data_IF_863664426808
#
_entry.id   IF_863664426808
#
_cell.length_a   1.000
_cell.length_b   1.000
_cell.length_c   1.000
_cell.angle_alpha   90.00
_cell.angle_beta   90.00
_cell.angle_gamma   90.00
#
_symmetry.space_group_name_H-M   'P 1'
#
loop_
_entity.id
_entity.type
_entity.pdbx_description
1 polymer ?
#
# COMPACT_ATOMS: atom_id res chain seq x y z
N UNK A 1 -1.37 -12.22 -12.83
CA UNK A 1 -0.04 -13.03 -12.90
C UNK A 1 0.51 -11.96 -12.66
N UNK A 2 0.33 -10.59 -13.15
CA UNK A 2 1.37 -9.23 -13.08
C UNK A 2 1.68 -8.86 -12.28
N UNK A 3 1.00 -9.30 -10.29
CA UNK A 3 0.92 -8.56 -9.47
C UNK A 3 2.36 -9.79 -8.78
N UNK A 4 2.25 -10.67 -9.61
CA UNK A 4 3.74 -11.40 -8.58
C UNK A 4 5.08 -12.43 -10.12
N UNK A 5 4.93 -11.72 -11.00
CA UNK A 5 5.20 -11.81 -12.05
C UNK A 5 5.99 -10.61 -13.17
N UNK A 6 7.43 -10.30 -13.29
CA UNK A 6 7.96 -9.39 -13.37
C UNK A 6 7.24 -9.15 -14.60
N UNK A 7 7.75 -7.81 -14.92
CA UNK A 7 7.55 -7.79 -16.48
C UNK A 7 8.15 -8.18 -17.67
N UNK A 8 7.79 -9.16 -18.51
CA UNK A 8 8.34 -9.62 -19.67
C UNK A 8 9.76 -8.77 -20.48
N UNK A 9 10.64 -9.43 -21.21
CA UNK A 9 11.53 -8.89 -21.98
C UNK A 9 10.41 -7.83 -22.74
N UNK A 10 11.17 -6.64 -23.27
CA UNK A 10 10.30 -6.16 -24.43
C UNK A 10 10.32 -6.84 -25.80
N UNK A 11 9.06 -6.79 -26.38
CA UNK A 11 9.37 -7.50 -27.69
C UNK A 11 10.50 -6.76 -28.58
N UNK A 12 11.42 -8.05 -29.53
CA UNK A 12 12.26 -7.23 -30.66
C UNK A 12 11.82 -7.84 -31.68
N UNK A 13 12.36 -7.11 -32.95
CA UNK A 13 12.16 -8.19 -34.33
C UNK A 13 12.81 -9.49 -34.60
N UNK A 14 13.65 -9.50 -33.27
CA UNK A 14 14.22 -11.44 -33.39
C UNK A 14 13.11 -12.32 -32.16
N UNK A 15 12.16 -11.67 -31.60
CA UNK A 15 11.45 -12.36 -30.98
C UNK A 15 10.50 -13.31 -31.38
N UNK A 16 10.23 -14.93 -30.48
CA UNK A 16 9.57 -15.44 -31.60
C UNK A 16 7.73 -15.41 -31.59
N UNK A 17 7.19 -15.76 -31.75
CA UNK A 17 5.32 -15.42 -31.94
C UNK A 17 4.73 -16.25 -30.41
N UNK A 18 5.86 -17.07 -30.09
CA UNK A 18 4.80 -17.71 -28.57
C UNK A 18 5.31 -16.34 -27.33
N UNK A 19 6.95 -15.58 -27.05
CA UNK A 19 7.28 -14.46 -26.98
C UNK A 19 6.44 -13.24 -26.92
N UNK A 20 6.28 -12.82 -28.30
CA UNK A 20 5.20 -11.84 -28.41
C UNK A 20 3.64 -12.36 -27.52
N UNK A 21 3.08 -13.31 -27.48
CA UNK A 21 1.71 -13.74 -27.39
C UNK A 21 2.14 -14.12 -25.66
N UNK A 22 2.93 -14.53 -24.75
CA UNK A 22 3.45 -14.20 -23.23
C UNK A 22 3.21 -12.37 -23.17
N UNK A 23 3.82 -11.60 -24.05
CA UNK A 23 3.96 -10.44 -23.76
C UNK A 23 2.57 -9.44 -23.62
N UNK A 24 1.65 -10.25 -24.97
CA UNK A 24 0.40 -9.45 -25.04
C UNK A 24 -0.43 -9.45 -23.76
N UNK A 25 -0.29 -10.89 -23.70
CA UNK A 25 -1.09 -11.84 -22.27
C UNK A 25 -0.44 -10.64 -21.22
N UNK A 26 0.28 -10.67 -20.76
CA UNK A 26 0.85 -10.25 -19.19
C UNK A 26 0.49 -8.71 -19.74
N UNK A 27 0.74 -8.07 -20.82
CA UNK A 27 0.80 -6.34 -20.71
C UNK A 27 -1.09 -6.10 -20.37
N UNK A 28 -1.84 -7.00 -20.97
CA UNK A 28 -3.02 -7.52 -20.84
C UNK A 28 -3.78 -7.92 -19.33
N UNK A 29 -3.37 -8.51 -18.79
CA UNK A 29 -3.38 -9.15 -17.57
C UNK A 29 -2.77 -7.74 -16.37
N UNK A 30 -1.83 -7.10 -16.71
CA UNK A 30 -1.29 -5.71 -16.18
C UNK A 30 -2.29 -4.62 -16.04
N UNK A 31 -2.67 -4.67 -17.16
CA UNK A 31 -3.87 -3.04 -17.40
C UNK A 31 -4.74 -3.52 -16.90
N UNK A 32 -5.64 -4.85 -16.24
CA UNK A 32 -6.66 -5.13 -15.70
C UNK A 32 -6.56 -5.60 -14.44
N UNK A 33 -5.49 -5.99 -13.98
CA UNK A 33 -5.13 -5.49 -12.55
C UNK A 33 -4.92 -4.05 -12.10
N UNK A 34 -4.52 -2.90 -12.95
CA UNK A 34 -4.10 -1.79 -12.14
C UNK A 34 -5.51 -1.21 -12.01
N UNK A 35 -6.61 -1.39 -13.07
CA UNK A 35 -7.97 -0.86 -13.41
C UNK A 35 -8.72 -1.43 -11.86
N UNK A 36 -8.63 -3.33 -11.82
CA UNK A 36 -9.27 -3.54 -10.45
C UNK A 36 -8.58 -3.18 -9.11
N UNK A 37 -7.44 -2.71 -8.99
CA UNK A 37 -6.53 -2.45 -7.83
C UNK A 37 -6.96 -0.69 -7.66
N UNK A 38 -7.12 -0.05 -8.90
CA UNK A 38 -7.71 1.42 -8.58
C UNK A 38 -9.41 1.65 -8.64
N UNK A 39 -10.40 0.40 -9.06
CA UNK A 39 -11.47 0.98 -8.32
C UNK A 39 -11.84 0.32 -6.83
N UNK A 40 -11.21 -0.75 -6.34
CA UNK A 40 -11.17 -1.67 -4.91
C UNK A 40 -10.81 -0.25 -4.13
N UNK A 41 -10.04 0.23 -4.30
CA UNK A 41 -9.10 1.58 -3.59
C UNK A 41 -10.22 2.48 -3.33
N UNK A 42 -10.24 3.32 -2.46
CA UNK A 42 -11.19 4.47 -1.53
C UNK A 42 -10.42 5.29 -2.50
N UNK A 43 -11.12 6.26 -3.08
CA UNK A 43 -10.83 7.62 -3.42
C UNK A 43 -10.09 8.18 -3.08
N UNK A 44 -9.95 8.49 -1.63
CA UNK A 44 -8.96 9.35 -0.85
C UNK A 44 -7.91 8.46 -0.55
N UNK A 45 -7.73 7.02 -0.83
CA UNK A 45 -6.42 6.85 -0.99
C UNK A 45 -5.47 6.81 -2.36
N UNK A 46 -6.30 6.88 -3.24
CA UNK A 46 -6.21 6.85 -4.45
C UNK A 46 -5.43 8.30 -5.08
N UNK A 47 -6.00 9.61 -4.78
CA UNK A 47 -5.22 10.55 -4.85
C UNK A 47 -3.96 10.78 -4.39
N UNK A 48 -3.63 10.05 -3.01
CA UNK A 48 -2.10 9.97 -2.22
C UNK A 48 -1.47 9.12 -2.64
N UNK A 49 -1.48 8.49 -4.34
CA UNK A 49 -0.97 6.86 -4.87
C UNK A 49 -0.06 7.91 -5.93
N UNK A 50 1.06 7.48 -6.55
CA UNK A 50 1.72 7.73 -7.87
C UNK A 50 0.92 7.28 -8.65
N UNK A 51 1.12 7.75 -9.83
CA UNK A 51 -0.24 7.17 -11.22
C UNK A 51 1.06 5.58 -11.70
N UNK A 52 0.24 4.37 -11.77
CA UNK A 52 0.92 3.48 -11.99
C UNK A 52 1.18 3.02 -13.37
N UNK A 53 2.67 2.20 -13.05
CA UNK A 53 2.96 1.94 -14.51
C UNK A 53 3.18 0.15 -14.41
N UNK A 54 3.28 -0.18 -13.62
CA UNK A 54 2.67 -1.81 -13.60
C UNK A 54 1.95 -1.87 -12.35
N UNK A 55 1.05 -2.92 -12.09
CA UNK A 55 -0.04 -3.29 -11.58
C UNK A 55 1.30 -3.97 -10.28
N UNK A 56 1.99 -4.29 -10.30
CA UNK A 56 3.02 -5.01 -9.26
C UNK A 56 3.76 -3.35 -8.58
N UNK A 57 3.92 -2.31 -9.18
CA UNK A 57 4.56 -1.55 -8.57
C UNK A 57 3.43 -0.31 -8.00
N UNK A 58 2.11 -0.40 -8.77
CA UNK A 58 1.19 0.13 -7.97
C UNK A 58 1.16 -0.56 -6.45
N UNK A 59 0.80 -1.38 -6.18
CA UNK A 59 0.46 -2.66 -5.14
C UNK A 59 1.92 -2.37 -4.07
N UNK A 60 3.01 -2.32 -4.66
CA UNK A 60 3.91 -2.08 -3.90
C UNK A 60 4.16 -0.59 -3.27
N UNK A 61 3.28 0.65 -3.99
CA UNK A 61 3.40 1.83 -3.43
C UNK A 61 1.57 2.04 -2.57
N UNK A 62 1.01 0.95 -2.78
CA UNK A 62 -0.19 0.72 -1.70
C UNK A 62 0.16 0.00 0.14
N UNK A 63 1.28 -1.25 -0.19
CA UNK A 63 1.62 -0.82 0.74
C UNK A 63 2.76 -0.17 1.55
N UNK A 64 3.63 0.38 0.94
CA UNK A 64 4.46 1.35 1.66
C UNK A 64 3.40 2.27 2.11
N UNK A 65 2.55 2.62 1.60
CA UNK A 65 1.87 3.81 2.11
C UNK A 65 1.15 3.41 3.26
N UNK A 66 0.69 1.91 3.79
CA UNK A 66 -0.10 1.62 4.38
C UNK A 66 0.89 1.24 5.69
N UNK A 67 2.09 0.67 5.41
CA UNK A 67 3.19 0.42 6.41
C UNK A 67 3.04 1.29 7.07
N UNK A 68 3.22 2.51 7.02
CA UNK A 68 3.72 3.60 7.62
C UNK A 68 2.19 4.32 8.36
N UNK A 69 1.24 4.15 7.89
CA UNK A 69 -0.07 4.92 8.55
C UNK A 69 -0.21 3.84 9.84
N UNK A 70 -0.06 2.13 9.79
CA UNK A 70 -0.32 1.31 10.87
C UNK A 70 0.84 1.83 12.33
N UNK A 71 2.33 1.93 11.83
CA UNK A 71 3.00 2.14 12.43
C UNK A 71 2.32 3.60 13.70
N UNK A 72 2.39 5.06 12.52
CA UNK A 72 1.56 6.02 13.20
C UNK A 72 0.78 5.81 14.29
N UNK A 73 -0.18 5.19 13.68
CA UNK A 73 -1.64 5.08 14.57
C UNK A 73 -1.00 3.94 15.72
N UNK A 74 -0.38 3.37 15.50
CA UNK A 74 0.34 2.57 16.99
C UNK A 74 0.87 3.32 17.78
N UNK A 75 1.85 3.96 17.19
CA UNK A 75 2.92 5.21 18.27
C UNK A 75 1.55 6.42 19.21
N UNK A 76 0.96 6.79 18.20
CA UNK A 76 -0.64 7.77 18.33
C UNK A 76 -1.05 7.01 20.06
N UNK A 77 -1.54 6.14 19.92
CA UNK A 77 -2.24 5.06 20.70
C UNK A 77 -1.45 4.81 22.18
N UNK A 78 0.19 4.47 21.42
CA UNK A 78 0.75 4.19 22.45
C UNK A 78 0.69 5.65 23.85
N UNK A 79 1.06 6.78 23.13
CA UNK A 79 1.25 8.16 23.47
C UNK A 79 -0.37 8.55 24.52
N UNK A 80 -1.23 8.12 23.41
CA UNK A 80 -2.65 9.03 24.49
C UNK A 80 -2.43 8.17 25.69
N UNK A 81 -2.42 6.35 25.51
CA UNK A 81 -2.78 5.69 26.75
C UNK A 81 -1.59 6.01 27.86
N UNK A 82 -0.16 6.22 27.37
CA UNK A 82 0.64 6.89 28.77
C UNK A 82 0.32 8.65 29.02
N UNK A 83 -0.64 8.98 28.26
CA UNK A 83 -1.33 10.00 29.07
C UNK A 83 -2.49 9.95 29.69
N UNK A 84 -3.44 9.02 29.39
CA UNK A 84 -4.35 8.65 30.33
C UNK A 84 -3.92 7.96 31.10
N UNK A 85 -2.81 7.82 31.74
CA UNK A 85 -2.76 6.70 32.66
C UNK A 85 -1.83 7.97 33.44
N UNK A 86 -0.77 8.56 33.25
CA UNK A 86 -0.21 10.08 34.05
C UNK A 86 -1.56 11.09 34.22
N UNK A 87 -2.63 10.96 33.63
CA UNK A 87 -3.12 11.66 34.10
C UNK A 87 -3.96 10.80 35.17
N UNK A 88 -4.17 9.92 35.35
CA UNK A 88 -5.32 8.99 36.16
C UNK A 88 -4.50 8.74 37.76
N UNK A 89 -3.25 8.70 37.43
CA UNK A 89 -1.93 8.99 38.41
C UNK A 89 -1.63 10.32 39.30
N UNK A 90 -1.95 11.24 38.22
CA UNK A 90 -1.58 12.72 39.05
C UNK A 90 -3.04 12.69 39.85
N UNK A 91 -4.08 12.38 39.18
CA UNK A 91 -5.59 12.64 40.47
C UNK A 91 -5.64 11.53 41.34
N UNK A 92 -4.97 10.54 41.31
CA UNK A 92 -4.93 9.72 42.83
C UNK A 92 -4.24 10.47 43.36
N UNK A 93 -2.77 10.98 43.18
CA UNK A 93 -1.90 12.07 44.31
C UNK A 93 -2.73 13.42 45.02
N UNK A 94 -3.64 13.62 43.90
CA UNK A 94 -3.81 14.91 44.29
C UNK A 94 -5.27 14.64 45.06
N UNK A 95 -5.95 13.52 45.06
CA UNK A 95 -6.50 13.08 46.38
C UNK A 95 -5.84 12.61 47.59
N UNK A 96 -4.69 12.05 47.25
CA UNK A 96 -4.09 11.71 48.58
C UNK A 96 -3.25 12.42 49.56
N UNK A 97 -2.95 13.69 48.52
CA UNK A 97 -2.36 15.03 49.18
C UNK A 97 -3.19 16.18 49.67
N UNK A 98 -4.78 15.80 49.81
CA UNK A 98 -5.76 16.69 50.19
C UNK A 98 -6.22 16.39 51.55
#
# INVERSE_FOLDING_TARGET
LTLTIDKPPSITNTSTDDEKTIFKAWEKSDRLSIMFLRMIIACNIKTSLPVPTTANKYLKSIEERFKNANISLAEKLMVDLKTMNLMAHARCMIIVLR
#
